data_IF_796456934370
#
_entry.id   IF_796456934370
#
_cell.length_a   1.000
_cell.length_b   1.000
_cell.length_c   1.000
_cell.angle_alpha   90.00
_cell.angle_beta   90.00
_cell.angle_gamma   90.00
#
_symmetry.space_group_name_H-M   'P 1'
#
loop_
_entity.id
_entity.type
_entity.pdbx_description
1 polymer ?
#
# COMPACT_ATOMS: atom_id res chain seq x y z
N UNK A 1 -20.35 -7.24 -26.56
CA UNK A 1 -19.08 -6.06 -26.08
C UNK A 1 -19.45 -5.44 -24.70
N UNK A 2 -18.91 -6.44 -23.88
CA UNK A 2 -19.43 -5.87 -22.32
C UNK A 2 -18.71 -5.24 -21.66
N UNK A 3 -18.96 -4.17 -20.71
CA UNK A 3 -17.76 -3.09 -20.35
C UNK A 3 -17.10 -3.61 -19.68
N UNK A 4 -15.71 -3.43 -19.33
CA UNK A 4 -14.94 -3.60 -18.49
C UNK A 4 -15.40 -3.19 -17.20
N UNK A 5 -15.52 -4.39 -16.13
CA UNK A 5 -15.92 -3.97 -14.80
C UNK A 5 -14.48 -3.60 -13.70
N UNK A 6 -15.00 -2.16 -13.24
CA UNK A 6 -14.24 -1.25 -12.77
C UNK A 6 -14.13 -1.29 -11.15
N UNK A 7 -12.69 -2.02 -10.80
CA UNK A 7 -12.29 -1.82 -9.62
C UNK A 7 -11.47 -0.74 -9.06
N UNK A 8 -11.93 -0.44 -7.86
CA UNK A 8 -11.89 0.31 -7.13
C UNK A 8 -10.71 1.27 -6.91
N UNK A 9 -9.67 1.34 -8.18
CA UNK A 9 -8.66 2.55 -8.26
C UNK A 9 -9.06 3.09 -9.84
N UNK A 10 -10.16 3.53 -10.38
CA UNK A 10 -10.51 4.59 -11.12
C UNK A 10 -10.98 5.74 -10.46
N UNK A 11 -10.17 6.62 -11.85
CA UNK A 11 -9.93 8.16 -11.77
C UNK A 11 -11.02 8.37 -12.91
N UNK A 12 -12.01 8.59 -12.69
CA UNK A 12 -13.38 8.86 -13.48
C UNK A 12 -12.77 9.81 -14.19
N UNK A 13 -12.53 10.49 -15.33
CA UNK A 13 -12.64 11.69 -15.85
C UNK A 13 -12.96 12.97 -15.00
N UNK A 14 -11.91 13.77 -14.86
CA UNK A 14 -12.53 15.03 -14.61
C UNK A 14 -13.45 16.11 -15.11
N UNK A 15 -14.17 16.01 -14.86
CA UNK A 15 -15.46 16.88 -15.03
C UNK A 15 -16.13 16.89 -13.07
N UNK A 16 -16.18 17.72 -12.44
CA UNK A 16 -16.46 17.82 -11.36
C UNK A 16 -16.54 16.32 -10.58
N UNK A 17 -14.84 16.21 -9.75
CA UNK A 17 -14.47 15.35 -9.11
C UNK A 17 -16.12 14.50 -7.73
N UNK A 18 -17.10 14.26 -8.10
CA UNK A 18 -18.06 14.40 -7.03
C UNK A 18 -18.73 12.95 -7.44
N UNK A 19 -18.78 12.21 -6.64
CA UNK A 19 -19.64 10.90 -6.70
C UNK A 19 -20.77 10.88 -5.64
N UNK A 20 -21.75 10.43 -6.11
CA UNK A 20 -23.42 10.56 -4.68
C UNK A 20 -22.69 9.16 -4.29
N UNK A 21 -22.20 9.38 -2.66
CA UNK A 21 -23.20 8.34 -1.77
C UNK A 21 -24.19 7.93 -1.90
N UNK A 22 -24.72 6.88 -0.83
CA UNK A 22 -25.78 6.05 -0.46
C UNK A 22 -27.09 7.16 0.07
N UNK A 23 -26.34 7.65 1.32
CA UNK A 23 -27.23 8.88 2.06
C UNK A 23 -27.47 10.17 1.45
N UNK A 24 -26.38 10.56 0.25
CA UNK A 24 -26.18 11.46 -0.62
C UNK A 24 -25.27 12.52 -0.22
N UNK A 25 -24.76 12.25 0.51
CA UNK A 25 -23.45 13.19 0.68
C UNK A 25 -22.40 12.85 -0.75
N UNK A 26 -21.37 13.84 -1.00
CA UNK A 26 -20.45 13.66 -2.15
C UNK A 26 -19.29 13.93 -2.11
N UNK A 27 -18.96 12.60 -2.41
CA UNK A 27 -17.36 12.08 -2.13
C UNK A 27 -16.39 13.28 -3.03
N UNK A 28 -15.17 13.77 -1.89
CA UNK A 28 -14.44 14.45 -2.73
C UNK A 28 -13.53 14.03 -3.35
N UNK A 29 -13.25 13.73 -3.94
CA UNK A 29 -11.96 12.86 -4.81
C UNK A 29 -10.74 13.62 -4.94
N UNK A 30 -10.73 15.45 -5.15
CA UNK A 30 -9.55 16.09 -4.22
C UNK A 30 -8.78 15.99 -2.93
N UNK A 31 -9.30 15.33 -2.44
CA UNK A 31 -8.85 15.39 -0.92
C UNK A 31 -8.07 13.41 -0.61
N UNK A 32 -8.33 12.52 -1.80
CA UNK A 32 -8.24 11.11 -1.60
C UNK A 32 -6.99 11.56 -1.56
N UNK A 33 -6.05 10.25 0.01
CA UNK A 33 -4.85 9.94 -0.07
C UNK A 33 -4.42 9.53 -1.37
N UNK A 34 -4.86 9.07 -2.19
CA UNK A 34 -4.91 8.11 -3.38
C UNK A 34 -4.49 9.42 -4.78
N UNK A 35 -4.53 10.47 -4.65
CA UNK A 35 -4.66 11.63 -5.70
C UNK A 35 -3.36 12.32 -5.22
N UNK A 36 -2.34 12.09 -4.52
CA UNK A 36 -0.76 12.91 -4.84
C UNK A 36 -1.31 14.06 -4.62
N UNK A 37 -0.13 14.94 -4.22
CA UNK A 37 0.52 16.42 -4.14
C UNK A 37 0.88 16.69 -5.15
N UNK A 38 0.85 17.83 -5.88
CA UNK A 38 0.93 18.78 -6.84
C UNK A 38 2.72 19.28 -6.22
N UNK A 39 3.59 18.24 -6.76
CA UNK A 39 5.14 18.84 -6.57
C UNK A 39 6.26 19.70 -7.46
N UNK A 40 7.17 20.23 -7.04
CA UNK A 40 7.82 20.77 -7.93
C UNK A 40 8.85 20.30 -8.22
N UNK A 41 9.40 19.12 -9.28
CA UNK A 41 10.16 18.11 -9.88
C UNK A 41 11.47 18.66 -9.42
N UNK A 42 12.75 18.09 -8.42
CA UNK A 42 14.18 18.25 -8.23
C UNK A 42 14.83 17.39 -8.62
N UNK A 43 15.81 18.04 -9.75
CA UNK A 43 16.38 16.58 -9.67
C UNK A 43 17.28 16.00 -9.03
N UNK A 44 18.00 15.16 -9.20
CA UNK A 44 19.18 14.36 -7.94
C UNK A 44 20.55 15.27 -7.72
N UNK A 45 20.87 16.12 -8.96
CA UNK A 45 22.01 17.02 -8.81
C UNK A 45 21.73 18.30 -7.63
N UNK A 46 20.09 18.74 -7.35
CA UNK A 46 19.71 19.84 -6.55
C UNK A 46 19.18 19.58 -5.47
N UNK A 47 18.97 17.86 -5.17
CA UNK A 47 18.49 17.41 -4.17
C UNK A 47 19.40 17.52 -3.55
N UNK A 48 18.96 17.93 -1.92
CA UNK A 48 20.17 17.98 -0.51
C UNK A 48 20.00 16.26 0.15
N UNK A 49 21.00 15.79 -0.17
CA UNK A 49 21.15 14.00 0.49
C UNK A 49 21.52 14.09 1.60
N UNK A 50 22.36 14.87 2.30
CA UNK A 50 22.89 15.11 3.08
C UNK A 50 21.74 15.86 4.16
N UNK A 51 20.86 16.51 4.53
CA UNK A 51 19.79 17.20 5.06
C UNK A 51 19.09 16.21 5.03
N UNK A 52 18.42 15.48 4.01
CA UNK A 52 17.36 14.46 4.40
C UNK A 52 17.71 12.75 5.31
N UNK A 53 18.76 12.90 4.81
CA UNK A 53 19.61 11.55 5.51
C UNK A 53 19.61 11.82 6.92
N UNK A 54 20.13 13.32 7.55
CA UNK A 54 19.98 13.75 8.41
C UNK A 54 18.56 13.93 9.22
N UNK A 55 17.60 14.10 8.23
CA UNK A 55 15.78 14.23 9.23
C UNK A 55 15.81 12.63 9.06
N UNK A 56 15.88 11.72 8.26
CA UNK A 56 15.65 10.50 8.30
C UNK A 56 16.32 10.21 9.67
N UNK A 57 17.34 10.06 9.98
CA UNK A 57 18.12 9.83 11.22
C UNK A 57 17.97 10.36 12.40
N UNK A 58 17.13 11.60 12.44
CA UNK A 58 16.67 12.24 13.95
C UNK A 58 15.75 11.48 14.18
N UNK A 59 14.50 10.90 13.03
CA UNK A 59 13.36 10.03 13.34
C UNK A 59 13.51 8.51 14.17
N UNK A 60 14.88 8.18 14.19
CA UNK A 60 15.07 6.42 14.39
C UNK A 60 14.73 6.03 15.62
N UNK A 61 15.03 7.09 16.63
CA UNK A 61 15.23 6.90 18.22
C UNK A 61 13.41 6.64 18.72
N UNK A 62 12.50 7.64 18.12
CA UNK A 62 11.30 7.43 17.98
C UNK A 62 10.73 6.24 17.60
N UNK A 63 11.09 5.88 16.45
CA UNK A 63 10.47 4.44 15.85
C UNK A 63 10.77 3.22 16.72
N UNK A 64 12.24 3.65 16.93
CA UNK A 64 12.77 2.25 18.39
C UNK A 64 11.90 2.18 19.59
N UNK A 65 11.50 3.46 19.64
CA UNK A 65 11.12 3.42 21.40
C UNK A 65 9.58 2.78 21.04
N UNK A 66 8.77 3.42 19.63
CA UNK A 66 7.71 2.56 19.75
C UNK A 66 7.64 1.13 18.64
N UNK A 67 8.62 1.06 18.50
CA UNK A 67 8.52 -0.44 18.03
C UNK A 67 9.08 -1.33 19.25
N UNK A 68 9.39 -1.52 20.08
CA UNK A 68 9.67 -1.88 21.72
C UNK A 68 8.73 -1.67 22.68
N UNK A 69 7.84 -0.58 22.50
CA UNK A 69 6.63 -0.33 23.55
C UNK A 69 5.47 -1.47 23.14
N UNK A 70 4.56 -1.47 23.93
CA UNK A 70 3.31 -2.16 23.74
C UNK A 70 2.39 -1.31 23.60
N UNK A 71 2.33 0.01 23.56
CA UNK A 71 1.52 0.94 22.58
C UNK A 71 2.62 2.34 22.41
N UNK A 72 1.83 2.83 21.51
CA UNK A 72 2.16 4.25 21.54
C UNK A 72 1.87 5.05 19.90
N UNK A 73 2.02 6.35 19.55
CA UNK A 73 1.42 6.67 18.40
C UNK A 73 2.81 7.16 17.73
N UNK A 74 2.98 6.78 16.45
CA UNK A 74 3.69 7.61 15.35
C UNK A 74 2.57 8.05 14.16
N UNK A 75 3.13 9.73 14.29
CA UNK A 75 2.58 10.09 12.69
C UNK A 75 3.29 10.28 11.50
N UNK A 76 2.87 9.45 10.48
CA UNK A 76 3.32 9.43 9.08
C UNK A 76 2.67 10.55 8.41
N UNK A 77 3.21 11.93 7.94
CA UNK A 77 2.79 12.71 6.86
C UNK A 77 2.92 12.26 5.41
N UNK A 78 2.30 11.86 4.76
CA UNK A 78 2.73 10.91 3.59
C UNK A 78 2.48 12.30 2.36
N UNK A 79 3.32 12.00 1.87
CA UNK A 79 3.13 13.23 0.45
C UNK A 79 3.64 12.28 -0.67
N UNK A 80 2.86 12.22 -1.19
CA UNK A 80 3.05 11.51 -2.59
C UNK A 80 2.50 12.60 -3.62
N UNK A 81 3.40 12.08 -4.55
CA UNK A 81 3.66 12.91 -5.62
C UNK A 81 2.63 12.66 -6.82
N UNK A 82 1.95 13.49 -7.50
CA UNK A 82 0.95 13.52 -8.49
C UNK A 82 1.68 12.83 -9.68
N UNK A 83 0.71 12.05 -10.43
CA UNK A 83 1.00 11.63 -11.28
C UNK A 83 1.76 10.45 -11.59
N UNK A 84 3.28 10.32 -10.15
CA UNK A 84 3.72 9.18 -10.28
C UNK A 84 3.44 7.68 -10.45
N UNK A 85 2.01 7.70 -9.88
CA UNK A 85 1.54 6.42 -10.32
C UNK A 85 0.21 6.41 -11.39
N UNK A 86 0.35 6.65 -12.27
CA UNK A 86 -0.28 6.72 -13.39
C UNK A 86 0.31 7.07 -14.54
N UNK A 87 0.22 8.16 -14.80
CA UNK A 87 0.79 9.01 -16.07
C UNK A 87 2.66 8.80 -15.99
N UNK A 88 3.11 9.46 -15.33
CA UNK A 88 4.33 9.47 -15.46
C UNK A 88 5.24 8.09 -14.74
N UNK A 89 4.43 6.76 -14.38
CA UNK A 89 5.07 5.83 -14.28
C UNK A 89 5.85 5.30 -15.46
N UNK A 90 6.05 5.72 -16.14
CA UNK A 90 6.87 5.32 -17.66
C UNK A 90 8.20 5.74 -17.68
N UNK A 91 8.10 6.98 -17.45
CA UNK A 91 9.51 8.04 -17.24
C UNK A 91 9.91 7.63 -15.88
N UNK A 92 11.29 6.86 -16.47
CA UNK A 92 11.78 7.00 -14.82
C UNK A 92 12.17 8.22 -14.05
N UNK A 93 12.88 8.95 -14.82
CA UNK A 93 13.43 9.91 -14.75
C UNK A 93 12.36 11.17 -14.07
N UNK A 94 11.23 11.44 -14.97
CA UNK A 94 10.79 12.40 -14.49
C UNK A 94 9.73 11.98 -13.27
N UNK A 95 9.55 10.57 -12.87
CA UNK A 95 9.05 9.85 -11.80
C UNK A 95 9.87 9.91 -10.63
N UNK A 96 11.00 9.39 -11.09
CA UNK A 96 12.13 9.93 -9.54
C UNK A 96 12.23 11.70 -9.32
N UNK A 97 12.05 12.31 -10.26
CA UNK A 97 12.62 14.06 -9.90
C UNK A 97 11.00 14.49 -9.06
N UNK A 98 9.82 14.12 -9.47
CA UNK A 98 8.43 14.44 -9.00
C UNK A 98 8.29 13.72 -7.62
N UNK A 99 9.25 12.38 -7.46
CA UNK A 99 9.62 12.02 -6.04
C UNK A 99 10.22 12.60 -5.12
N UNK A 100 11.52 13.29 -5.56
CA UNK A 100 13.05 13.73 -4.60
C UNK A 100 11.84 15.37 -4.49
N UNK A 101 10.77 15.92 -5.32
CA UNK A 101 10.24 17.13 -5.06
C UNK A 101 9.24 16.58 -3.85
N UNK A 102 8.98 15.33 -3.75
CA UNK A 102 8.02 15.31 -2.47
C UNK A 102 8.39 15.02 -1.39
N UNK A 103 9.89 14.33 -1.04
CA UNK A 103 10.62 14.55 -0.36
C UNK A 103 11.18 15.37 0.26
N UNK A 104 11.38 16.24 -0.66
CA UNK A 104 11.85 17.69 -0.27
C UNK A 104 10.85 18.58 0.76
N UNK A 105 9.60 18.45 -0.17
CA UNK A 105 8.11 18.93 0.60
C UNK A 105 8.19 18.60 2.01
N UNK A 106 8.04 17.21 1.95
CA UNK A 106 7.83 16.39 3.07
C UNK A 106 8.96 17.07 4.29
N UNK A 107 9.84 17.55 4.46
CA UNK A 107 10.75 18.33 5.10
C UNK A 107 10.05 19.38 6.17
N UNK A 108 8.91 20.03 5.29
CA UNK A 108 8.02 21.00 6.30
C UNK A 108 7.35 20.75 6.62
N UNK A 109 6.88 19.37 6.83
CA UNK A 109 6.15 18.69 7.29
C UNK A 109 6.90 18.34 8.85
N UNK A 110 5.98 18.14 10.20
CA UNK A 110 6.21 17.35 11.07
C UNK A 110 5.63 15.97 11.31
N UNK A 111 7.04 14.77 11.63
CA UNK A 111 6.13 13.30 11.32
C UNK A 111 7.59 12.95 12.04
N UNK A 112 7.36 11.70 12.27
CA UNK A 112 8.16 10.66 12.91
C UNK A 112 8.72 9.61 12.22
N UNK A 113 8.41 9.37 10.86
CA UNK A 113 8.34 8.82 9.77
C UNK A 113 8.56 9.42 8.39
N UNK A 114 10.32 9.53 8.20
CA UNK A 114 10.59 9.83 6.79
C UNK A 114 9.41 9.61 5.43
N UNK A 115 9.64 10.16 4.43
CA UNK A 115 9.11 9.61 3.08
C UNK A 115 9.95 9.02 2.67
N UNK A 116 9.76 8.09 1.49
CA UNK A 116 10.35 7.33 0.43
C UNK A 116 10.46 7.11 -0.94
N UNK A 117 11.12 7.01 -1.73
CA UNK A 117 10.69 6.46 -3.11
C UNK A 117 10.29 5.42 -3.04
N UNK A 118 9.36 5.29 -4.65
CA UNK A 118 8.53 3.79 -5.06
C UNK A 118 8.55 3.53 -5.99
N UNK A 119 9.31 2.81 -6.26
CA UNK A 119 9.96 2.15 -8.00
C UNK A 119 8.23 1.75 -8.04
N UNK A 120 7.35 2.33 -9.32
CA UNK A 120 6.11 2.07 -9.09
C UNK A 120 5.95 1.95 -10.77
N UNK A 121 5.69 0.26 -11.06
CA UNK A 121 5.11 0.14 -12.78
C UNK A 121 3.52 -0.15 -12.55
N UNK A 122 2.61 -0.34 -12.42
CA UNK A 122 1.00 -0.42 -12.20
C UNK A 122 1.47 -2.03 -11.20
N UNK A 123 0.41 -2.60 -10.91
CA UNK A 123 0.01 -3.35 -10.19
C UNK A 123 0.13 -5.11 -10.58
N UNK A 124 -0.90 -4.93 -12.25
CA UNK A 124 -0.95 -6.41 -12.81
C UNK A 124 0.32 -6.59 -13.74
N UNK A 125 1.51 -6.94 -13.11
CA UNK A 125 3.01 -6.77 -13.74
C UNK A 125 2.60 -8.96 -13.78
N UNK A 126 1.72 -9.52 -12.70
CA UNK A 126 1.91 -10.94 -13.09
C UNK A 126 0.93 -12.00 -14.13
N UNK A 127 0.77 -10.92 -14.58
CA UNK A 127 -0.12 -10.96 -16.16
C UNK A 127 0.88 -11.18 -17.03
N UNK A 128 1.77 -10.79 -17.07
CA UNK A 128 3.13 -10.86 -18.04
C UNK A 128 3.52 -11.89 -17.84
N UNK A 129 3.55 -12.97 -17.33
CA UNK A 129 3.77 -14.37 -16.61
C UNK A 129 3.53 -15.17 -17.70
N UNK A 130 1.72 -15.14 -18.17
CA UNK A 130 1.24 -15.37 -18.96
C UNK A 130 1.20 -14.81 -20.42
N UNK A 131 1.94 -13.97 -20.75
CA UNK A 131 1.93 -13.20 -22.09
C UNK A 131 0.61 -12.17 -21.80
N UNK A 132 0.34 -11.21 -20.86
CA UNK A 132 -0.37 -10.56 -20.61
C UNK A 132 0.23 -8.89 -20.81
N UNK A 133 0.30 -8.06 -21.20
CA UNK A 133 0.19 -6.68 -21.49
C UNK A 133 -0.47 -5.69 -20.66
N UNK A 134 0.55 -4.93 -20.35
CA UNK A 134 -0.05 -3.34 -19.85
C UNK A 134 -1.21 -2.41 -21.02
N UNK A 135 -2.25 -2.37 -20.74
CA UNK A 135 -2.96 -0.89 -21.09
C UNK A 135 -2.81 0.11 -20.63
N UNK A 136 -2.94 1.39 -21.19
CA UNK A 136 -1.83 2.18 -20.30
C UNK A 136 -3.15 3.69 -21.33
N UNK A 137 -4.20 4.18 -20.16
CA UNK A 137 -5.02 4.94 -20.91
C UNK A 137 -4.83 6.17 -19.96
N UNK A 138 -4.96 7.28 -20.76
CA UNK A 138 -4.36 8.55 -20.23
C UNK A 138 -5.21 8.94 -18.97
N UNK A 139 -4.45 9.41 -17.76
CA UNK A 139 -4.66 9.88 -16.29
C UNK A 139 -4.84 8.96 -15.79
N UNK A 140 -4.75 7.35 -15.85
CA UNK A 140 -5.33 6.09 -15.31
C UNK A 140 -3.73 5.36 -14.70
N UNK A 141 -4.09 4.13 -13.72
CA UNK A 141 -3.01 3.48 -13.53
C UNK A 141 -2.84 2.54 -14.72
N UNK A 142 -1.84 1.93 -15.16
CA UNK A 142 -1.98 0.60 -16.45
C UNK A 142 -2.78 -0.34 -15.71
N UNK A 143 -3.59 -1.05 -16.53
CA UNK A 143 -4.51 -2.51 -16.37
C UNK A 143 -4.17 -3.28 -16.97
N UNK A 144 -4.53 -4.31 -16.74
CA UNK A 144 -4.16 -5.76 -17.61
C UNK A 144 -5.80 -6.68 -17.57
N UNK A 145 -5.24 -6.96 -18.87
CA UNK A 145 -6.85 -8.27 -19.11
C UNK A 145 -6.68 -9.41 -18.84
N UNK A 146 -7.79 -10.08 -17.82
CA UNK A 146 -7.57 -11.23 -17.56
C UNK A 146 -7.44 -12.01 -18.87
N UNK A 147 -7.33 -13.16 -18.66
CA UNK A 147 -6.56 -14.46 -20.33
C UNK A 147 -7.23 -15.76 -19.83
N UNK A 148 -7.52 -15.76 -18.58
CA UNK A 148 -8.24 -17.37 -18.34
C UNK A 148 -9.62 -17.69 -17.50
N UNK A 149 -10.65 -18.18 -18.00
CA UNK A 149 -11.60 -18.11 -17.61
C UNK A 149 -12.00 -19.86 -16.26
N UNK A 150 -11.12 -20.13 -15.92
CA UNK A 150 -10.66 -21.66 -14.87
C UNK A 150 -9.16 -21.94 -14.36
N UNK A 151 -9.21 -21.79 -13.40
CA UNK A 151 -7.91 -22.23 -12.35
C UNK A 151 -7.37 -23.39 -13.23
N UNK A 152 -7.85 -24.69 -13.75
CA UNK A 152 -7.38 -25.24 -14.84
C UNK A 152 -6.84 -24.78 -15.89
N UNK A 153 -7.39 -24.21 -16.33
CA UNK A 153 -6.52 -22.92 -17.61
C UNK A 153 -5.59 -22.77 -17.52
N UNK A 154 -5.54 -21.95 -16.10
CA UNK A 154 -4.50 -21.25 -15.79
C UNK A 154 -3.02 -21.99 -15.64
N UNK A 155 -3.43 -22.83 -14.64
CA UNK A 155 -2.36 -24.06 -14.06
C UNK A 155 -2.20 -24.95 -15.02
N UNK A 156 -2.45 -25.28 -16.26
CA UNK A 156 -2.27 -25.64 -17.13
C UNK A 156 -1.37 -24.85 -18.26
N UNK A 157 -1.20 -23.64 -17.87
CA UNK A 157 -0.46 -22.82 -18.87
C UNK A 157 1.01 -22.73 -18.35
N UNK A 158 2.19 -22.53 -18.91
CA UNK A 158 3.48 -22.70 -18.40
C UNK A 158 4.08 -20.72 -18.05
N UNK A 159 3.54 -20.52 -16.67
CA UNK A 159 4.34 -19.33 -16.67
C UNK A 159 5.43 -18.95 -16.40
N UNK A 160 6.04 -17.57 -17.26
CA UNK A 160 7.40 -16.85 -16.97
C UNK A 160 7.74 -16.44 -16.10
N UNK A 161 8.64 -16.35 -15.84
CA UNK A 161 9.12 -15.48 -14.59
C UNK A 161 9.05 -14.27 -14.68
N UNK A 162 8.26 -13.41 -13.28
CA UNK A 162 8.46 -11.64 -13.33
C UNK A 162 9.29 -11.13 -13.69
N UNK A 163 10.57 -11.27 -13.05
CA UNK A 163 11.66 -10.57 -13.92
C UNK A 163 12.38 -10.99 -15.31
N UNK A 164 11.35 -11.62 -16.28
CA UNK A 164 11.76 -11.81 -17.37
C UNK A 164 10.54 -11.09 -18.10
N UNK A 165 9.23 -10.70 -17.83
CA UNK A 165 8.62 -10.06 -18.46
C UNK A 165 9.13 -8.47 -18.85
N UNK A 166 8.15 -7.88 -19.88
CA UNK A 166 8.04 -6.69 -20.15
C UNK A 166 7.92 -5.73 -18.78
N UNK A 167 6.67 -5.84 -18.12
CA UNK A 167 6.73 -5.27 -16.70
C UNK A 167 7.43 -5.27 -15.70
N UNK A 168 7.63 -6.71 -15.98
CA UNK A 168 9.33 -7.12 -14.45
C UNK A 168 10.44 -6.36 -14.53
N UNK A 169 10.94 -6.53 -15.19
CA UNK A 169 12.53 -5.85 -16.29
C UNK A 169 11.78 -4.01 -16.28
N UNK A 170 10.73 -3.44 -16.39
CA UNK A 170 10.59 -2.27 -16.18
C UNK A 170 10.86 -1.67 -14.97
N UNK A 171 10.17 -2.64 -13.56
CA UNK A 171 10.28 -2.55 -12.11
C UNK A 171 11.50 -2.60 -11.75
N UNK A 172 12.55 -3.67 -12.29
CA UNK A 172 13.96 -4.18 -12.03
C UNK A 172 14.78 -2.66 -12.38
N UNK A 173 13.93 -2.33 -13.60
CA UNK A 173 15.25 -1.54 -14.36
C UNK A 173 14.97 0.23 -13.68
N UNK A 174 13.78 0.08 -13.23
CA UNK A 174 13.34 1.62 -12.40
C UNK A 174 14.14 1.70 -10.90
N UNK A 175 14.20 0.52 -10.57
CA UNK A 175 14.13 0.46 -9.44
C UNK A 175 16.51 0.55 -9.44
N UNK A 176 16.97 -0.04 -10.37
CA UNK A 176 18.17 0.38 -10.73
C UNK A 176 18.63 1.26 -10.98
N UNK A 177 17.85 2.27 -11.75
CA UNK A 177 17.98 3.65 -12.26
C UNK A 177 17.86 4.60 -11.24
N UNK A 178 16.91 4.19 -9.49
CA UNK A 178 16.62 4.87 -8.91
C UNK A 178 17.51 4.64 -7.90
N UNK A 179 18.64 3.65 -7.75
CA UNK A 179 19.16 3.51 -7.00
C UNK A 179 20.51 3.98 -7.55
N UNK A 180 20.68 4.37 -8.33
CA UNK A 180 21.91 4.73 -9.23
C UNK A 180 22.27 6.20 -9.14
N UNK A 181 21.28 6.50 -9.41
CA UNK A 181 21.11 7.99 -9.29
C UNK A 181 20.94 8.33 -7.92
N UNK A 182 20.53 8.34 -6.93
CA UNK A 182 20.07 8.49 -5.57
C UNK A 182 21.69 7.79 -4.77
N UNK A 183 22.61 7.47 -5.49
CA UNK A 183 23.40 6.32 -4.85
C UNK A 183 23.01 5.30 -3.44
N UNK A 184 21.72 4.73 -3.48
CA UNK A 184 21.27 4.33 -2.37
C UNK A 184 21.30 5.10 -0.89
N UNK A 185 21.01 6.46 -1.48
CA UNK A 185 21.15 7.42 0.39
C UNK A 185 19.72 7.69 0.32
N UNK A 186 19.02 7.28 0.16
CA UNK A 186 17.09 7.60 0.23
C UNK A 186 16.97 6.24 0.31
N UNK A 187 15.79 6.57 1.48
CA UNK A 187 14.74 4.83 1.57
C UNK A 187 13.74 4.89 0.01
N UNK A 188 13.82 3.07 -0.02
CA UNK A 188 13.44 2.92 -1.29
C UNK A 188 12.59 1.98 -0.89
N UNK A 189 11.62 1.73 -1.15
CA UNK A 189 10.05 0.35 -0.86
C UNK A 189 10.03 -0.60 -2.19
N UNK A 190 9.89 -1.56 -1.88
CA UNK A 190 9.60 -2.35 -3.33
C UNK A 190 8.22 -1.91 -3.98
N UNK A 191 8.17 -2.21 -5.03
CA UNK A 191 7.18 -1.96 -6.37
C UNK A 191 5.69 -2.04 -5.48
N UNK A 192 4.40 -2.22 -5.51
CA UNK A 192 3.25 -2.31 -5.65
C UNK A 192 2.91 -3.48 -5.12
N UNK A 193 2.88 -4.23 -4.20
CA UNK A 193 2.77 -5.79 -4.09
C UNK A 193 1.21 -6.26 -3.76
N UNK A 194 0.61 -6.91 -4.82
CA UNK A 194 -0.55 -7.17 -4.53
C UNK A 194 -0.46 -8.89 -4.11
N UNK A 195 -1.72 -9.01 -3.38
CA UNK A 195 -1.87 -10.57 -2.36
C UNK A 195 -2.17 -11.33 -3.70
N UNK A 196 -2.19 -12.46 -3.23
CA UNK A 196 -2.60 -13.89 -3.96
C UNK A 196 -3.65 -13.50 -4.44
N UNK A 197 -5.04 -13.24 -3.89
CA UNK A 197 -6.48 -13.12 -4.85
C UNK A 197 -6.74 -11.79 -5.40
N UNK A 198 -6.06 -11.17 -5.27
CA UNK A 198 -5.73 -9.90 -5.96
C UNK A 198 -5.40 -10.10 -7.30
N UNK A 199 -3.93 -11.07 -7.05
CA UNK A 199 -3.44 -11.27 -8.05
C UNK A 199 -3.90 -12.47 -9.51
N UNK A 200 -4.90 -12.92 -8.62
CA UNK A 200 -5.62 -14.09 -9.82
C UNK A 200 -6.60 -13.18 -9.90
N UNK A 201 -7.21 -12.09 -9.51
CA UNK A 201 -8.37 -11.01 -10.37
C UNK A 201 -7.76 -10.44 -11.73
N UNK A 202 -6.10 -10.54 -11.68
CA UNK A 202 -5.70 -9.69 -13.17
C UNK A 202 -5.24 -11.23 -14.12
N UNK A 203 -5.50 -12.17 -13.80
CA UNK A 203 -5.39 -13.65 -14.39
C UNK A 203 -6.83 -14.24 -14.85
N UNK A 204 -7.81 -13.95 -13.98
CA UNK A 204 -9.06 -14.18 -14.14
C UNK A 204 -9.99 -13.24 -14.13
N UNK A 205 -11.13 -12.97 -14.69
CA UNK A 205 -12.19 -12.00 -14.21
C UNK A 205 -12.74 -12.73 -13.00
N UNK A 206 -13.20 -11.51 -12.38
CA UNK A 206 -13.45 -11.53 -10.78
C UNK A 206 -14.85 -12.68 -10.30
N UNK A 207 -15.36 -12.35 -11.64
CA UNK A 207 -16.90 -12.94 -11.72
C UNK A 207 -16.69 -14.76 -11.93
N UNK A 208 -15.42 -15.02 -12.60
CA UNK A 208 -15.01 -16.47 -12.96
C UNK A 208 -14.06 -16.81 -11.46
N UNK A 209 -13.32 -15.74 -11.03
CA UNK A 209 -12.43 -16.33 -9.71
C UNK A 209 -13.46 -16.58 -8.59
N UNK A 210 -14.64 -15.81 -8.57
CA UNK A 210 -15.35 -16.32 -7.20
C UNK A 210 -16.17 -17.41 -7.70
N UNK A 211 -16.51 -17.67 -8.78
CA UNK A 211 -17.23 -19.18 -9.12
C UNK A 211 -16.09 -20.28 -8.72
N UNK A 212 -15.16 -20.33 -9.42
CA UNK A 212 -13.79 -21.21 -8.90
C UNK A 212 -13.41 -21.61 -7.57
N UNK A 213 -13.91 -20.31 -6.14
CA UNK A 213 -13.85 -20.70 -5.57
C UNK A 213 -14.62 -21.76 -4.83
N UNK A 214 -15.87 -22.00 -5.36
CA UNK A 214 -16.74 -23.05 -4.75
C UNK A 214 -16.56 -24.38 -5.96
N UNK A 215 -16.66 -24.32 -7.08
CA UNK A 215 -16.45 -24.85 -8.63
C UNK A 215 -15.01 -25.86 -8.49
N UNK A 216 -13.82 -25.17 -7.87
CA UNK A 216 -12.45 -25.79 -7.76
C UNK A 216 -11.53 -25.06 -7.02
N UNK A 217 -12.65 -25.20 -5.21
CA UNK A 217 -11.46 -24.76 -4.27
C UNK A 217 -10.01 -25.49 -4.52
N UNK A 218 -9.71 -26.28 -4.79
CA UNK A 218 -8.02 -26.88 -4.94
C UNK A 218 -7.34 -26.40 -5.94
N UNK A 219 -8.00 -26.06 -7.28
CA UNK A 219 -7.25 -25.04 -8.03
C UNK A 219 -7.12 -23.89 -7.35
N UNK A 220 -7.99 -22.89 -6.63
CA UNK A 220 -7.68 -21.53 -6.51
C UNK A 220 -6.58 -21.85 -5.15
N UNK A 221 -6.15 -22.93 -4.50
CA UNK A 221 -5.46 -22.90 -3.43
C UNK A 221 -3.93 -22.91 -4.42
N UNK A 222 -4.03 -23.69 -5.58
CA UNK A 222 -3.14 -23.95 -5.76
C UNK A 222 -2.20 -22.78 -7.38
N UNK A 223 -3.22 -22.04 -7.31
CA UNK A 223 -3.14 -20.85 -8.33
C UNK A 223 -2.85 -19.69 -7.49
N UNK A 224 -3.14 -19.53 -6.21
CA UNK A 224 -2.94 -18.58 -5.67
C UNK A 224 -1.22 -18.87 -4.91
N UNK A 225 -1.05 -20.11 -4.32
CA UNK A 225 0.49 -20.72 -3.80
C UNK A 225 1.57 -20.05 -5.13
N UNK A 226 0.79 -20.46 -6.21
CA UNK A 226 1.66 -20.19 -7.49
C UNK A 226 2.04 -19.24 -7.78
N UNK A 227 0.90 -17.78 -7.49
CA UNK A 227 1.41 -16.43 -7.77
C UNK A 227 2.23 -15.95 -6.73
N UNK A 228 2.03 -16.54 -5.40
CA UNK A 228 2.96 -16.30 -4.37
C UNK A 228 4.56 -16.45 -4.41
N UNK A 229 4.41 -17.61 -5.01
CA UNK A 229 6.04 -18.45 -5.24
C UNK A 229 6.63 -17.84 -6.73
N UNK A 230 5.88 -17.00 -7.45
CA UNK A 230 6.58 -16.10 -8.65
C UNK A 230 6.63 -14.57 -8.46
N UNK A 231 5.99 -14.18 -7.34
CA UNK A 231 6.03 -13.26 -6.82
C UNK A 231 7.36 -12.55 -5.87
N UNK A 232 7.47 -14.27 -5.13
CA UNK A 232 8.48 -14.09 -3.94
C UNK A 232 9.96 -13.91 -4.73
N UNK A 233 10.24 -14.91 -5.64
CA UNK A 233 11.63 -14.74 -6.31
C UNK A 233 11.56 -13.85 -7.30
N UNK A 234 10.69 -13.00 -7.80
CA UNK A 234 10.66 -11.39 -8.14
C UNK A 234 11.57 -10.59 -7.36
N UNK A 235 10.33 -10.05 -5.88
CA UNK A 235 10.87 -9.34 -4.95
C UNK A 235 11.87 -9.49 -4.39
N UNK A 236 12.21 -10.67 -4.33
CA UNK A 236 14.40 -10.92 -3.80
C UNK A 236 14.82 -10.00 -4.61
N UNK A 237 15.14 -10.27 -6.13
CA UNK A 237 15.38 -9.80 -6.55
C UNK A 237 15.60 -8.20 -6.49
N UNK A 238 14.44 -7.70 -6.56
CA UNK A 238 14.23 -6.00 -6.67
C UNK A 238 14.92 -6.10 -5.19
N UNK A 239 15.03 -6.30 -3.79
CA UNK A 239 14.91 -6.53 -2.64
C UNK A 239 16.77 -6.73 -2.28
N UNK A 240 17.47 -7.60 -3.55
CA UNK A 240 18.88 -7.58 -3.81
C UNK A 240 19.11 -5.77 -4.23
N UNK A 241 18.58 -5.60 -5.51
CA UNK A 241 19.21 -4.00 -6.22
C UNK A 241 18.66 -3.01 -5.07
N UNK A 242 17.95 -2.92 -4.23
CA UNK A 242 17.49 -1.97 -3.01
C UNK A 242 18.15 -2.45 -1.75
N UNK A 243 18.87 -3.19 -1.22
CA UNK A 243 20.08 -3.35 -0.22
C UNK A 243 19.23 -2.98 1.37
N UNK A 244 20.66 -1.95 1.41
CA UNK A 244 20.20 -1.31 2.75
C UNK A 244 19.18 -0.36 3.03
N UNK A 245 18.87 0.21 1.72
CA UNK A 245 18.43 1.29 1.57
C UNK A 245 16.64 0.93 1.40
N UNK A 246 16.32 -0.42 1.34
CA UNK A 246 15.05 -0.99 1.89
C UNK A 246 14.11 -0.47 2.98
N UNK A 247 13.10 -0.10 2.43
CA UNK A 247 12.00 1.10 3.34
C UNK A 247 10.72 -0.47 3.68
N UNK A 248 10.68 -1.12 4.59
CA UNK A 248 9.44 -1.78 4.82
C UNK A 248 8.47 -1.23 5.63
N UNK A 249 6.93 -2.07 5.17
CA UNK A 249 6.70 -2.81 4.31
C UNK A 249 6.57 -2.65 2.81
N UNK A 250 6.48 -1.10 2.35
CA UNK A 250 6.47 -0.96 1.17
C UNK A 250 5.45 -0.04 0.95
N UNK A 251 4.52 0.15 -0.26
CA UNK A 251 3.89 0.77 -0.86
C UNK A 251 2.67 1.08 -0.75
N UNK A 252 2.13 1.96 -0.26
CA UNK A 252 0.90 2.12 0.11
C UNK A 252 1.30 2.70 1.89
N UNK A 253 1.65 2.36 2.46
CA UNK A 253 2.16 2.22 4.36
C UNK A 253 3.05 3.08 4.48
N UNK A 254 2.79 3.46 5.66
CA UNK A 254 3.65 3.92 6.36
C UNK A 254 4.98 3.17 6.68
N UNK A 255 6.37 3.43 5.84
CA UNK A 255 7.50 2.20 5.60
C UNK A 255 8.98 3.23 6.27
N UNK A 256 9.55 1.87 6.59
CA UNK A 256 10.68 3.02 7.17
C UNK A 256 12.05 2.20 7.36
N UNK A 257 12.93 1.88 6.95
CA UNK A 257 14.24 0.65 7.34
C UNK A 257 14.30 0.11 8.61
N UNK A 258 13.69 0.58 9.76
CA UNK A 258 13.38 -0.32 11.06
C UNK A 258 12.59 -0.70 10.88
N UNK A 259 11.46 -1.00 10.03
CA UNK A 259 10.00 -1.37 9.60
C UNK A 259 10.73 -2.88 9.14
N UNK A 260 9.96 -3.73 9.19
CA UNK A 260 9.90 -5.36 8.48
C UNK A 260 8.39 -5.74 7.93
N UNK A 261 8.56 -6.72 7.20
CA UNK A 261 7.77 -7.14 6.44
C UNK A 261 6.92 -6.88 4.41
N UNK A 262 6.33 -7.16 4.48
CA UNK A 262 5.89 -7.25 3.38
C UNK A 262 4.10 -6.62 3.23
N UNK A 263 3.95 -5.60 2.71
CA UNK A 263 2.42 -4.99 2.59
C UNK A 263 1.56 -5.68 1.50
N UNK A 264 0.58 -6.43 1.65
CA UNK A 264 0.17 -6.94 0.35
C UNK A 264 -1.30 -6.18 0.91
N UNK A 265 -1.57 -5.47 -0.55
CA UNK A 265 -2.88 -4.90 -1.21
C UNK A 265 -4.02 -5.97 -1.45
N UNK A 266 -4.87 -6.16 -0.39
CA UNK A 266 -5.99 -7.25 -0.60
C UNK A 266 -7.46 -7.06 -0.22
N UNK A 267 -7.93 -6.28 -1.29
CA UNK A 267 -8.64 -5.74 -1.63
C UNK A 267 -10.38 -6.69 -2.20
N UNK A 268 -9.54 -7.49 -2.74
CA UNK A 268 -10.77 -8.53 -2.73
C UNK A 268 -11.39 -9.72 -1.88
N UNK A 269 -10.52 -9.55 -0.68
CA UNK A 269 -10.47 -10.42 0.12
C UNK A 269 -12.32 -9.59 1.44
N UNK A 270 -12.79 -8.79 1.29
CA UNK A 270 -13.89 -8.16 1.70
C UNK A 270 -15.49 -9.38 1.07
N UNK A 271 -14.57 -9.75 -0.66
CA UNK A 271 -15.90 -10.28 -1.32
C UNK A 271 -15.53 -11.95 -0.74
N UNK A 272 -14.71 -12.15 -0.56
CA UNK A 272 -14.85 -13.82 -0.08
C UNK A 272 -15.44 -14.06 1.74
N UNK A 273 -15.82 -15.00 1.85
CA UNK A 273 -16.23 -15.32 3.08
C UNK A 273 -14.89 -15.70 3.70
N UNK A 274 -15.09 -15.60 5.54
CA UNK A 274 -13.85 -15.41 6.37
C UNK A 274 -13.69 -17.45 6.20
N UNK A 275 -14.32 -17.93 6.46
CA UNK A 275 -13.65 -19.66 6.21
C UNK A 275 -13.17 -19.77 5.02
N UNK A 276 -13.56 -19.50 4.00
CA UNK A 276 -13.10 -19.69 2.26
C UNK A 276 -11.51 -18.72 2.13
N UNK A 277 -11.50 -17.70 2.07
CA UNK A 277 -10.48 -17.27 2.52
C UNK A 277 -9.17 -17.42 3.20
N UNK A 278 -10.02 -18.26 4.53
CA UNK A 278 -8.55 -18.90 5.08
C UNK A 278 -8.21 -19.94 4.66
N UNK A 279 -9.08 -20.92 3.89
CA UNK A 279 -8.71 -22.32 3.25
C UNK A 279 -7.71 -22.13 2.11
N UNK A 280 -8.23 -21.17 1.20
CA UNK A 280 -7.73 -20.79 -0.03
C UNK A 280 -6.45 -19.73 -0.27
N UNK A 281 -6.27 -18.57 0.52
CA UNK A 281 -5.95 -17.63 -0.31
C UNK A 281 -4.96 -17.04 1.61
N UNK A 282 -5.10 -17.51 2.75
CA UNK A 282 -4.68 -16.97 3.78
C UNK A 282 -3.06 -17.52 3.56
N UNK A 283 -2.91 -19.24 3.79
CA UNK A 283 -1.60 -19.62 3.73
C UNK A 283 -0.71 -19.20 2.76
N UNK A 284 -1.09 -18.83 1.13
CA UNK A 284 -0.10 -18.06 0.23
C UNK A 284 0.37 -16.85 1.21
N UNK A 285 -0.43 -16.11 1.83
CA UNK A 285 -0.38 -14.25 1.98
C UNK A 285 1.34 -14.89 3.27
N UNK A 286 0.68 -15.84 4.27
CA UNK A 286 1.65 -16.26 5.04
C UNK A 286 3.10 -16.77 4.98
N UNK A 287 2.65 -17.63 3.70
CA UNK A 287 3.99 -17.76 3.16
C UNK A 287 4.88 -17.07 2.58
N UNK A 288 4.48 -15.73 1.85
CA UNK A 288 4.91 -14.67 1.27
C UNK A 288 5.68 -13.87 2.91
N UNK A 289 4.61 -13.70 3.82
CA UNK A 289 5.19 -12.74 4.67
C UNK A 289 6.21 -13.20 5.86
N UNK A 290 5.96 -14.86 5.44
CA UNK A 290 7.26 -15.29 6.33
C UNK A 290 8.94 -14.88 5.99
N UNK A 291 8.79 -14.83 4.39
CA UNK A 291 9.83 -14.65 3.61
C UNK A 291 10.86 -13.34 3.86
N UNK A 292 9.79 -12.53 3.95
CA UNK A 292 9.88 -10.68 4.14
C UNK A 292 10.27 -10.18 5.38
N UNK A 293 9.79 -10.86 6.23
CA UNK A 293 9.74 -10.52 8.14
C UNK A 293 8.47 -10.29 8.64
N UNK A 294 7.46 -10.33 8.06
CA UNK A 294 5.90 -10.52 8.62
C UNK A 294 5.02 -10.21 7.51
N UNK A 295 3.58 -10.29 7.32
CA UNK A 295 2.84 -9.85 6.53
C UNK A 295 2.42 -8.44 7.08
N UNK A 296 1.69 -7.63 6.37
CA UNK A 296 0.90 -6.14 6.49
C UNK A 296 -0.51 -6.26 5.88
N UNK A 297 -1.32 -6.56 6.34
CA UNK A 297 -2.56 -6.38 5.38
C UNK A 297 -3.34 -5.02 5.01
N UNK A 298 -3.34 -4.75 3.95
CA UNK A 298 -4.55 -4.07 3.32
C UNK A 298 -5.67 -4.51 2.46
N UNK A 299 -6.53 -3.98 3.01
CA UNK A 299 -7.94 -4.13 1.88
C UNK A 299 -8.85 -2.41 1.90
N UNK A 300 -9.32 -2.00 0.56
CA UNK A 300 -9.64 -0.77 0.72
C UNK A 300 -11.55 -1.13 1.16
N UNK A 301 -12.36 0.00 1.25
CA UNK A 301 -13.36 -0.68 2.27
C UNK A 301 -13.27 -0.77 3.27
N UNK A 302 -14.61 -1.22 4.22
CA UNK A 302 -14.32 -1.67 5.54
C UNK A 302 -14.98 -3.09 5.53
N UNK A 303 -13.79 -3.42 6.10
CA UNK A 303 -13.30 -4.82 6.28
C UNK A 303 -13.27 -4.93 8.01
N UNK A 304 -14.41 -4.24 8.80
CA UNK A 304 -14.01 -4.77 10.54
C UNK A 304 -14.45 -6.05 10.53
N UNK A 305 -15.63 -6.72 9.79
CA UNK A 305 -15.44 -8.02 9.83
C UNK A 305 -14.55 -9.55 9.63
N UNK A 306 -13.56 -8.49 9.20
CA UNK A 306 -12.20 -9.61 8.72
C UNK A 306 -11.31 -9.64 9.94
N UNK A 307 -11.61 -8.12 11.08
CA UNK A 307 -10.48 -8.25 12.23
C UNK A 307 -10.26 -9.13 12.60
N UNK A 308 -11.04 -10.10 13.44
CA UNK A 308 -10.47 -11.33 13.76
C UNK A 308 -9.60 -12.13 13.01
N UNK A 309 -10.02 -12.27 11.60
CA UNK A 309 -9.42 -13.10 10.91
C UNK A 309 -7.68 -13.09 10.58
N UNK A 310 -7.32 -11.54 10.33
CA UNK A 310 -6.40 -10.30 10.55
C UNK A 310 -5.38 -10.80 11.32
N UNK A 311 -6.39 -10.51 12.24
CA UNK A 311 -5.72 -11.03 14.29
C UNK A 311 -4.77 -12.24 14.05
N UNK A 312 -5.28 -13.42 13.70
CA UNK A 312 -5.11 -14.48 13.41
C UNK A 312 -4.20 -14.76 12.45
N UNK A 313 -3.68 -14.00 11.36
CA UNK A 313 -2.87 -14.84 10.34
C UNK A 313 -1.73 -14.68 11.20
N UNK A 314 -0.90 -16.02 10.85
CA UNK A 314 0.22 -16.33 10.88
C UNK A 314 1.69 -15.20 10.35
N UNK A 315 2.48 -14.25 11.63
CA UNK A 315 3.26 -13.66 11.19
C UNK A 315 2.77 -12.17 11.07
N UNK A 316 1.64 -11.87 11.09
CA UNK A 316 0.90 -10.24 10.64
C UNK A 316 1.84 -9.48 11.17
N UNK A 317 2.11 -8.44 11.06
CA UNK A 317 2.98 -7.20 11.36
C UNK A 317 2.29 -5.61 12.00
N UNK A 318 1.50 -5.64 10.76
CA UNK A 318 0.76 -4.19 10.70
C UNK A 318 -0.85 -4.59 9.92
N UNK A 319 -1.62 -3.96 10.33
CA UNK A 319 -2.83 -3.95 9.51
C UNK A 319 -3.17 -2.66 9.11
N UNK A 320 -4.04 -1.94 7.86
CA UNK A 320 -3.93 -0.80 7.20
C UNK A 320 -5.66 -0.84 7.33
N UNK A 321 -5.67 0.83 7.71
CA UNK A 321 -7.26 0.72 7.27
C UNK A 321 -7.44 2.45 6.90
N UNK A 322 -8.62 2.34 6.10
CA UNK A 322 -9.00 3.69 5.63
C UNK A 322 -10.32 4.39 6.70
N UNK A 323 -10.45 5.45 7.44
CA UNK A 323 -11.41 5.62 8.41
C UNK A 323 -12.38 7.46 8.28
N UNK A 324 -11.91 7.52 7.07
CA UNK A 324 -12.47 9.28 6.40
C UNK A 324 -13.26 8.91 5.28
N UNK A 325 -14.60 9.48 5.13
CA UNK A 325 -14.95 9.04 3.61
C UNK A 325 -13.80 9.77 2.65
N UNK A 326 -12.86 11.11 3.12
CA UNK A 326 -11.98 10.96 2.07
C UNK A 326 -11.39 9.97 1.75
N UNK A 327 -11.04 8.98 2.72
CA UNK A 327 -9.97 8.19 2.39
C UNK A 327 -10.50 6.69 1.49
N UNK A 328 -11.54 6.61 2.05
CA UNK A 328 -12.68 5.63 1.16
C UNK A 328 -14.01 5.86 1.74
N UNK A 329 -14.39 5.65 0.38
CA UNK A 329 -16.03 5.79 0.61
C UNK A 329 -17.03 5.01 1.36
N UNK A 330 -16.55 4.07 1.77
CA UNK A 330 -16.96 3.03 2.73
C UNK A 330 -16.14 2.59 3.78
N UNK A 331 -15.48 4.05 4.67
CA UNK A 331 -14.77 3.59 6.00
C UNK A 331 -14.94 2.81 6.86
N UNK A 332 -13.90 2.49 7.38
CA UNK A 332 -14.02 1.45 8.34
C UNK A 332 -14.33 2.45 10.01
N UNK A 333 -15.04 1.64 11.21
CA UNK A 333 -15.03 2.09 12.42
C UNK A 333 -13.92 2.29 13.31
N UNK A 334 -13.53 3.26 13.48
CA UNK A 334 -13.05 4.11 14.24
C UNK A 334 -12.66 3.12 15.65
N UNK A 335 -13.95 3.36 16.71
CA UNK A 335 -14.00 2.45 17.76
C UNK A 335 -13.62 1.47 17.49
N UNK A 336 -14.37 0.49 16.65
CA UNK A 336 -14.29 -1.05 16.62
C UNK A 336 -12.53 -1.70 17.01
N UNK A 337 -12.33 -1.28 15.73
CA UNK A 337 -10.93 -0.76 15.39
C UNK A 337 -10.00 -0.85 16.22
N UNK A 338 -10.05 0.42 16.99
CA UNK A 338 -8.79 0.48 18.41
C UNK A 338 -9.61 -0.56 19.56
N UNK A 339 -10.71 -0.59 19.73
CA UNK A 339 -10.93 -1.98 20.75
C UNK A 339 -10.39 -3.15 20.52
N UNK A 340 -10.66 -3.82 19.32
CA UNK A 340 -10.17 -5.21 18.37
C UNK A 340 -8.67 -4.73 18.43
N UNK A 341 -7.68 -3.76 17.97
CA UNK A 341 -6.63 -4.20 17.93
C UNK A 341 -5.82 -3.15 19.44
N UNK A 342 -6.38 -3.32 20.34
CA UNK A 342 -5.77 -3.22 21.69
C UNK A 342 -4.99 -4.22 22.45
N UNK A 343 -4.05 -4.61 22.59
CA UNK A 343 -3.12 -5.45 23.10
C UNK A 343 -3.40 -6.65 22.20
N UNK A 344 -3.11 -6.59 21.17
CA UNK A 344 -3.19 -7.28 20.08
C UNK A 344 -1.23 -7.43 19.53
N UNK A 345 -0.61 -5.98 19.57
CA UNK A 345 0.57 -6.22 19.41
C UNK A 345 1.01 -6.04 18.03
N UNK A 346 -0.17 -5.72 17.18
CA UNK A 346 -0.27 -5.26 15.83
C UNK A 346 -0.67 -3.82 15.60
N UNK A 347 0.56 -3.45 14.66
CA UNK A 347 0.68 -2.30 14.40
C UNK A 347 -0.85 -2.00 13.43
N UNK A 348 -1.51 -0.60 13.51
CA UNK A 348 -2.52 -0.18 13.32
C UNK A 348 -1.86 1.05 12.36
N UNK A 349 -2.16 0.62 11.08
CA UNK A 349 -1.76 1.50 10.15
C UNK A 349 -2.86 2.54 9.93
N UNK A 350 -2.93 3.71 10.38
CA UNK A 350 -4.78 4.24 10.05
C UNK A 350 -4.81 5.99 8.80
N UNK A 351 -5.20 5.81 7.86
CA UNK A 351 -5.31 6.98 7.08
C UNK A 351 -7.05 7.49 7.60
N UNK A 352 -6.51 8.72 7.60
CA UNK A 352 -7.44 10.06 7.67
C UNK A 352 -7.51 11.22 7.66
N UNK A 353 -8.16 11.85 6.55
CA UNK A 353 -7.79 12.82 6.04
C UNK A 353 -9.21 14.36 6.58
N UNK A 354 -9.12 15.32 6.41
CA UNK A 354 -10.13 16.38 6.44
C UNK A 354 -10.17 16.70 8.31
N UNK A 355 -11.12 17.28 8.15
CA UNK A 355 -11.99 17.94 9.59
C UNK A 355 -11.87 17.00 10.38
N UNK A 356 -12.81 15.57 10.06
CA UNK A 356 -12.57 15.07 11.10
C UNK A 356 -11.40 13.69 11.77
N UNK A 357 -10.38 14.39 11.10
CA UNK A 357 -9.09 13.14 11.18
C UNK A 357 -8.60 13.12 12.75
N UNK A 358 -8.57 14.41 13.26
CA UNK A 358 -8.33 14.73 14.33
C UNK A 358 -9.68 14.01 16.00
N UNK A 359 -10.84 14.27 15.25
CA UNK A 359 -11.44 12.93 16.06
C UNK A 359 -11.75 11.30 15.18
N UNK A 360 -11.25 11.04 14.69
CA UNK A 360 -11.43 9.80 14.11
C UNK A 360 -9.94 9.47 14.92
N UNK A 361 -8.84 10.05 15.23
CA UNK A 361 -7.71 9.54 16.27
C UNK A 361 -8.05 9.18 17.27
N UNK A 362 -8.31 10.61 17.82
CA UNK A 362 -9.07 10.25 19.40
C UNK A 362 -10.17 9.07 19.82
N UNK A 363 -10.37 8.37 18.19
CA UNK A 363 -12.09 7.05 18.70
C UNK A 363 -11.18 6.13 18.65
N UNK A 364 -9.82 6.43 17.80
CA UNK A 364 -8.88 4.89 17.35
C UNK A 364 -7.78 4.54 18.70
N UNK A 365 -7.57 5.97 19.23
CA UNK A 365 -6.65 5.88 19.81
C UNK A 365 -6.95 5.16 21.00
N UNK A 366 -6.42 3.66 21.83
CA UNK A 366 -6.76 3.37 23.23
C UNK A 366 -5.57 2.57 23.65
N UNK A 367 -5.53 2.54 25.42
CA UNK A 367 -4.59 1.80 25.92
C UNK A 367 -4.06 0.40 25.38
N UNK A 368 -2.92 0.06 25.29
CA UNK A 368 -2.49 -1.32 24.20
C UNK A 368 -2.29 -1.14 22.98
N UNK A 369 -2.92 0.18 22.20
CA UNK A 369 -2.58 0.09 20.43
C UNK A 369 -1.51 1.10 20.47
N UNK A 370 -0.84 0.30 19.35
CA UNK A 370 0.25 0.52 18.79
C UNK A 370 -0.63 1.24 17.70
N UNK A 371 -0.18 2.70 17.12
CA UNK A 371 -0.75 3.29 15.69
C UNK A 371 0.15 4.08 15.30
N UNK A 372 0.16 3.72 13.79
CA UNK A 372 0.67 4.95 12.82
C UNK A 372 -0.32 5.60 12.55
N UNK A 373 -0.49 7.40 12.51
CA UNK A 373 -1.44 7.96 11.91
C UNK A 373 -0.88 8.54 11.02
N UNK A 374 -1.44 8.01 9.68
CA UNK A 374 -1.22 8.52 8.67
C UNK A 374 -2.24 9.87 8.41
N UNK A 375 -1.11 11.10 7.86
CA UNK A 375 -2.10 11.83 7.87
C UNK A 375 -1.77 13.11 6.36
N UNK A 376 -2.99 14.15 5.75
CA UNK A 376 -2.82 14.33 4.53
C UNK A 376 -2.91 16.00 4.87
N UNK A 377 -2.19 16.39 6.33
CA UNK A 377 -2.45 17.92 6.10
C UNK A 377 -1.98 18.90 4.88
N UNK A 378 -2.65 19.59 4.71
CA UNK A 378 -2.42 20.77 3.48
C UNK A 378 -1.16 21.64 3.91
N UNK A 379 -1.10 21.91 5.00
CA UNK A 379 -0.11 23.50 5.54
C UNK A 379 0.76 22.55 6.77
N UNK A 380 1.68 23.43 6.87
CA UNK A 380 2.87 22.77 8.24
C UNK A 380 1.97 23.30 9.61
N UNK A 381 1.52 24.23 9.48
CA UNK A 381 0.80 24.58 10.56
C UNK A 381 -0.33 23.56 11.15
N UNK A 382 -1.00 23.29 10.77
CA UNK A 382 -2.17 22.19 10.12
C UNK A 382 -1.61 20.98 10.78
N UNK A 383 -0.52 20.69 10.23
CA UNK A 383 0.53 18.98 10.01
C UNK A 383 1.13 19.43 11.91
N UNK A 384 1.66 20.09 12.10
CA UNK A 384 2.15 20.97 13.80
C UNK A 384 1.03 20.47 14.65
N UNK A 385 -0.03 21.28 14.06
CA UNK A 385 -1.15 21.14 15.08
C UNK A 385 -1.55 19.72 15.70
N UNK A 386 -1.87 19.09 14.41
CA UNK A 386 -2.50 17.50 14.59
C UNK A 386 -1.17 16.85 15.19
N UNK A 387 -0.13 16.92 14.73
CA UNK A 387 1.23 16.07 15.40
C UNK A 387 0.92 15.91 16.91
N UNK A 388 1.60 17.30 17.57
CA UNK A 388 1.26 18.07 19.16
C UNK A 388 0.04 17.25 19.62
N UNK A 389 -1.38 17.32 19.27
CA UNK A 389 -2.59 16.62 19.84
C UNK A 389 -2.06 15.26 19.96
N UNK A 390 -1.58 14.25 18.85
CA UNK A 390 -1.62 12.97 18.70
C UNK A 390 -0.41 12.45 19.75
N UNK A 391 0.40 13.32 20.05
CA UNK A 391 1.38 13.18 21.07
C UNK A 391 1.02 13.40 22.41
N UNK A 392 -0.18 14.60 22.50
CA UNK A 392 -0.37 14.69 23.97
C UNK A 392 -1.61 14.31 24.33
N UNK A 393 -2.18 13.17 23.39
CA UNK A 393 -3.40 11.85 23.18
C UNK A 393 -2.15 10.72 24.27
N UNK A 394 -1.21 10.61 23.17
CA UNK A 394 -0.44 9.54 23.26
C UNK A 394 0.07 9.78 25.66
N UNK A 395 0.65 10.37 25.36
CA UNK A 395 0.81 11.05 26.72
C UNK A 395 -0.04 11.37 27.90
N UNK A 396 -1.50 11.37 27.78
CA UNK A 396 -2.98 11.59 28.71
C UNK A 396 -2.80 9.60 29.37
N UNK A 397 -2.53 8.71 28.25
CA UNK A 397 -2.77 7.24 28.70
C UNK A 397 -1.97 6.39 28.95
N UNK A 398 -0.95 7.04 29.15
CA UNK A 398 0.32 6.35 29.49
C UNK A 398 -0.13 6.62 31.13
#
# INVERSE_FOLDING_TARGET
MEPVQKFCCDPMKAESGKTRMKNGEVFQYDKRDSQGTRVTPVSCEAFDFVRYAEYEESLKERQKEFLEADEGILVYRRVRADGVFYDKCRDWKESLELQLGALQKSLEYQADIANFLEPWYGIGYIAGCFGGEYEFLDGQAPAVRPMFHSTEELLAAAPEKIENTPAGRQILEMTEYFMDRTKGKLPVSLTDVQSPINMLSYLLPITDLFMEVYDDPDGVKEAAMLSAKLLAEFLNKQKAIIGDALASPGHGFASSRLFRGIGLSDDNSIMVAEEDYKELFQLADEWLGERFGGTVFHSCGNWEQKISMVKQMKGIFMADGAFTIQTDPSPNNPDAFGEQFADSGIILNARAVGADAESTFERLYRKGLKLIAVTYCETAEEQEALYRKLHEMEQRLK
#
